data_IF_441420499780
#
_entry.id   IF_441420499780
#
_cell.length_a   1.000
_cell.length_b   1.000
_cell.length_c   1.000
_cell.angle_alpha   90.00
_cell.angle_beta   90.00
_cell.angle_gamma   90.00
#
_symmetry.space_group_name_H-M   'P 1'
#
loop_
_entity.id
_entity.type
_entity.pdbx_description
1 polymer ?
#
# COMPACT_ATOMS: atom_id res chain seq x y z
N UNK A 1 -31.85 14.58 -8.95
CA UNK A 1 -30.93 16.12 -9.65
C UNK A 1 -30.09 16.63 -8.23
N UNK A 2 -30.01 16.73 -7.13
CA UNK A 2 -29.61 17.11 -6.17
C UNK A 2 -28.49 16.19 -5.55
N UNK A 3 -28.72 14.91 -5.98
CA UNK A 3 -28.34 13.91 -5.66
C UNK A 3 -27.06 13.65 -6.59
N UNK A 4 -26.94 13.97 -7.46
CA UNK A 4 -26.28 14.05 -8.97
C UNK A 4 -25.40 15.21 -8.79
N UNK A 5 -25.40 16.30 -8.50
CA UNK A 5 -25.07 17.59 -8.12
C UNK A 5 -24.20 17.27 -6.95
N UNK A 6 -24.60 16.44 -5.78
CA UNK A 6 -24.12 16.20 -4.57
C UNK A 6 -22.71 15.53 -4.97
N UNK A 7 -23.11 14.83 -5.49
CA UNK A 7 -22.07 13.40 -5.68
C UNK A 7 -21.07 14.58 -6.73
N UNK A 8 -21.35 14.89 -7.78
CA UNK A 8 -20.06 15.77 -8.41
C UNK A 8 -18.97 16.44 -7.48
N UNK A 9 -20.10 17.07 -6.61
CA UNK A 9 -19.17 18.10 -5.70
C UNK A 9 -18.46 17.42 -4.49
N UNK A 10 -19.35 16.40 -3.83
CA UNK A 10 -18.50 16.11 -2.38
C UNK A 10 -17.42 14.70 -3.17
N UNK A 11 -17.34 14.34 -4.11
CA UNK A 11 -16.76 12.93 -4.22
C UNK A 11 -15.71 13.77 -5.60
N UNK A 12 -15.43 14.50 -6.32
CA UNK A 12 -15.01 15.23 -7.96
C UNK A 12 -13.90 14.30 -7.43
N UNK A 13 -12.88 14.46 -6.53
CA UNK A 13 -11.78 14.17 -6.74
C UNK A 13 -11.60 12.41 -6.60
N UNK A 14 -12.27 11.82 -6.00
CA UNK A 14 -12.37 10.38 -6.03
C UNK A 14 -12.48 9.83 -7.48
N UNK A 15 -14.00 10.86 -7.50
CA UNK A 15 -14.75 10.50 -8.86
C UNK A 15 -13.67 10.66 -10.33
N UNK A 16 -13.22 11.72 -10.08
CA UNK A 16 -11.69 11.70 -11.63
C UNK A 16 -11.20 10.52 -11.47
N UNK A 17 -10.40 10.05 -10.27
CA UNK A 17 -9.54 8.69 -10.01
C UNK A 17 -10.25 7.56 -10.92
N UNK A 18 -11.40 7.33 -10.24
CA UNK A 18 -12.07 6.50 -10.40
C UNK A 18 -12.79 6.05 -11.86
N UNK A 19 -12.82 7.52 -12.54
CA UNK A 19 -12.91 7.48 -14.06
C UNK A 19 -11.38 7.16 -14.80
N UNK A 20 -11.18 7.55 -14.24
CA UNK A 20 -9.36 7.29 -15.27
C UNK A 20 -9.01 5.79 -15.49
N UNK A 21 -8.97 5.11 -13.77
CA UNK A 21 -9.39 3.60 -14.01
C UNK A 21 -10.22 3.26 -15.03
N UNK A 22 -11.21 3.61 -14.89
CA UNK A 22 -12.49 2.85 -15.63
C UNK A 22 -12.18 2.67 -17.51
N UNK A 23 -11.73 4.15 -17.55
CA UNK A 23 -11.11 4.46 -18.69
C UNK A 23 -10.06 3.52 -19.79
N UNK A 24 -8.82 3.44 -18.72
CA UNK A 24 -7.94 2.61 -18.58
C UNK A 24 -8.36 1.04 -18.66
N UNK A 25 -9.60 0.59 -17.97
CA UNK A 25 -9.88 -0.58 -18.18
C UNK A 25 -10.49 -1.05 -19.39
N UNK A 26 -11.21 -0.18 -19.76
CA UNK A 26 -11.79 0.13 -21.29
C UNK A 26 -11.26 -0.19 -22.15
N UNK A 27 -10.15 0.07 -22.03
CA UNK A 27 -9.09 0.48 -23.31
C UNK A 27 -8.20 -1.15 -23.28
N UNK A 28 -8.41 -1.54 -22.39
CA UNK A 28 -7.64 -3.15 -22.08
C UNK A 28 -8.86 -4.08 -22.69
N UNK A 29 -9.72 -3.63 -22.91
CA UNK A 29 -11.07 -4.04 -22.93
C UNK A 29 -11.10 -4.40 -24.59
N UNK A 30 -10.88 -3.06 -25.75
CA UNK A 30 -11.57 -2.68 -26.48
C UNK A 30 -10.90 -4.34 -27.91
N UNK A 31 -11.44 -4.50 -28.39
CA UNK A 31 -11.41 -5.02 -29.68
C UNK A 31 -10.21 -4.92 -30.35
N UNK A 32 -9.65 -5.87 -30.90
CA UNK A 32 -8.70 -5.87 -31.39
C UNK A 32 -7.31 -5.88 -30.40
N UNK A 33 -7.14 -5.62 -29.30
CA UNK A 33 -6.27 -6.18 -28.04
C UNK A 33 -6.02 -7.27 -28.16
N UNK A 34 -5.15 -8.08 -28.42
CA UNK A 34 -4.58 -9.39 -28.56
C UNK A 34 -4.53 -9.85 -26.65
N UNK A 35 -4.47 -10.95 -26.47
CA UNK A 35 -4.47 -11.35 -24.73
C UNK A 35 -3.15 -11.45 -24.47
N UNK A 36 -2.21 -11.11 -25.58
CA UNK A 36 -0.57 -11.31 -25.35
C UNK A 36 -0.31 -9.23 -24.51
N UNK A 37 -0.88 -8.80 -25.84
CA UNK A 37 -1.47 -6.81 -25.10
C UNK A 37 -1.44 -6.81 -23.92
N UNK A 38 -2.76 -7.41 -23.39
CA UNK A 38 -3.29 -7.24 -22.76
C UNK A 38 -2.61 -7.84 -21.35
N UNK A 39 -2.15 -8.94 -21.55
CA UNK A 39 -1.14 -9.72 -20.53
C UNK A 39 -0.05 -8.52 -20.24
N UNK A 40 1.00 -7.77 -21.48
CA UNK A 40 1.66 -7.05 -21.06
C UNK A 40 1.19 -5.68 -20.77
N UNK A 41 0.10 -5.36 -20.88
CA UNK A 41 -0.46 -3.51 -20.41
C UNK A 41 -0.45 -4.29 -18.94
N UNK A 42 -0.96 -5.83 -17.99
CA UNK A 42 -1.41 -5.39 -16.76
C UNK A 42 -0.02 -5.89 -16.10
N UNK A 43 0.78 -6.29 -16.81
CA UNK A 43 2.57 -6.57 -16.10
C UNK A 43 2.73 -4.97 -15.79
N UNK A 44 2.93 -4.64 -16.98
CA UNK A 44 3.77 -2.99 -17.00
C UNK A 44 2.85 -2.38 -15.86
N UNK A 45 1.50 -2.40 -15.79
CA UNK A 45 0.77 -1.73 -14.43
C UNK A 45 1.12 -2.58 -13.08
N UNK A 46 1.13 -3.45 -13.24
CA UNK A 46 2.25 -4.32 -11.66
C UNK A 46 3.11 -3.63 -11.31
N UNK A 47 4.17 -3.66 -11.94
CA UNK A 47 5.81 -3.09 -12.33
C UNK A 47 5.51 -2.02 -11.58
N UNK A 48 5.14 -0.97 -12.21
CA UNK A 48 4.27 0.34 -12.04
C UNK A 48 4.04 0.23 -10.47
N UNK A 49 2.67 -0.21 -10.27
CA UNK A 49 2.37 -0.48 -8.92
C UNK A 49 3.50 -0.97 -8.25
N UNK A 50 4.60 -1.81 -8.45
CA UNK A 50 5.30 -2.29 -7.05
C UNK A 50 6.30 -1.41 -7.12
N UNK A 51 7.14 -0.40 -8.17
CA UNK A 51 8.28 0.17 -7.72
C UNK A 51 7.57 1.47 -7.28
N UNK A 52 5.87 2.01 -7.09
CA UNK A 52 5.72 2.84 -6.32
C UNK A 52 5.22 2.91 -4.74
N UNK A 53 4.60 1.62 -4.77
CA UNK A 53 4.78 0.58 -3.29
C UNK A 53 6.15 1.01 -2.79
N UNK A 54 7.11 0.20 -3.23
CA UNK A 54 8.44 0.08 -2.76
C UNK A 54 9.02 1.60 -2.66
N UNK A 55 8.43 2.62 -3.12
CA UNK A 55 9.02 4.21 -2.94
C UNK A 55 8.70 4.65 -1.81
N UNK A 56 7.54 4.17 -1.43
CA UNK A 56 6.38 4.75 -0.32
C UNK A 56 6.34 3.97 0.54
N UNK A 57 6.60 2.60 0.47
CA UNK A 57 7.05 2.00 2.01
C UNK A 57 8.23 1.55 2.23
N UNK A 58 9.16 2.46 1.41
CA UNK A 58 10.79 2.00 1.76
C UNK A 58 11.79 3.34 2.54
N UNK A 59 10.58 4.46 2.38
CA UNK A 59 11.36 5.57 3.21
C UNK A 59 11.18 5.54 4.48
N UNK A 60 11.57 6.43 4.55
CA UNK A 60 11.52 6.63 6.61
C UNK A 60 9.84 7.33 6.88
N UNK A 61 9.83 6.06 7.95
CA UNK A 61 8.11 6.39 8.37
C UNK A 61 7.24 6.20 6.69
N UNK A 62 7.45 5.17 6.06
CA UNK A 62 6.51 4.35 5.27
C UNK A 62 5.63 3.31 5.78
N UNK A 63 6.27 2.95 7.01
CA UNK A 63 5.30 2.01 7.69
C UNK A 63 4.74 2.34 9.35
N UNK A 64 6.19 3.16 9.91
CA UNK A 64 5.36 3.90 11.41
C UNK A 64 4.57 4.64 11.20
N UNK A 65 5.06 5.74 10.10
CA UNK A 65 3.52 6.92 10.23
C UNK A 65 2.79 6.69 9.01
N UNK A 66 2.43 5.59 8.62
CA UNK A 66 1.07 4.90 8.01
C UNK A 66 0.73 4.22 8.88
N UNK A 67 -0.85 4.40 9.31
CA UNK A 67 -1.85 3.89 9.80
C UNK A 67 -2.26 2.87 8.71
N UNK A 68 -1.90 2.78 8.12
CA UNK A 68 -2.80 1.69 7.19
C UNK A 68 -2.01 0.23 6.98
N UNK A 69 -0.15 0.64 7.40
CA UNK A 69 0.47 -0.60 6.81
C UNK A 69 1.29 -0.42 8.47
N UNK A 70 1.36 0.28 9.58
CA UNK A 70 2.34 0.47 10.32
C UNK A 70 1.75 -1.36 11.42
N UNK A 71 3.13 -1.81 11.78
CA UNK A 71 2.69 -2.50 12.26
C UNK A 71 2.39 -2.68 13.77
N UNK A 72 1.87 -3.18 14.69
CA UNK A 72 1.53 -3.37 16.03
C UNK A 72 1.60 -3.99 16.96
N UNK A 73 1.96 -4.31 18.05
CA UNK A 73 1.66 -5.59 19.05
C UNK A 73 1.11 -6.24 18.78
N UNK A 74 1.14 -7.79 18.73
CA UNK A 74 -0.35 -8.52 18.14
C UNK A 74 -1.02 -8.37 19.93
N UNK A 75 -2.73 -8.73 19.35
CA UNK A 75 -3.08 -8.44 21.11
C UNK A 75 -2.78 -9.26 22.22
N UNK A 76 -2.40 -10.27 21.73
CA UNK A 76 -2.20 -10.98 22.97
C UNK A 76 -0.64 -10.59 23.79
N UNK A 77 0.01 -9.98 23.10
CA UNK A 77 0.63 -8.99 23.89
C UNK A 77 0.37 -7.96 24.35
N UNK A 78 -0.91 -7.37 24.27
CA UNK A 78 -1.16 -6.25 25.26
C UNK A 78 -1.43 -6.24 26.12
N UNK A 79 -1.42 -7.59 26.92
CA UNK A 79 -1.77 -7.80 28.36
C UNK A 79 -0.23 -7.69 29.15
N UNK A 80 0.86 -7.84 28.68
CA UNK A 80 2.23 -7.67 28.79
C UNK A 80 2.60 -6.58 28.58
N UNK A 81 2.20 -5.42 27.90
CA UNK A 81 2.39 -4.10 27.55
C UNK A 81 2.45 -3.18 28.74
N UNK A 82 0.98 -3.85 28.90
CA UNK A 82 -0.01 -2.95 29.90
C UNK A 82 0.95 -3.08 31.51
N UNK A 83 1.45 -4.52 31.31
CA UNK A 83 2.28 -4.74 32.75
C UNK A 83 3.17 -3.87 32.66
N UNK A 84 3.94 -3.76 31.00
CA UNK A 84 5.38 -3.01 31.50
C UNK A 84 4.96 -1.60 31.85
N UNK A 85 4.36 -0.99 31.51
CA UNK A 85 3.64 0.17 31.12
C UNK A 85 3.27 0.60 32.71
N UNK A 86 3.13 -0.30 33.71
CA UNK A 86 2.39 -0.11 35.16
C UNK A 86 3.55 0.25 36.24
N UNK A 87 5.13 -0.77 35.51
CA UNK A 87 6.35 -0.74 36.00
C UNK A 87 7.24 0.36 35.05
N UNK A 88 6.96 1.05 34.76
CA UNK A 88 7.25 2.74 34.04
C UNK A 88 8.34 1.96 32.96
N UNK A 89 7.93 0.63 32.06
CA UNK A 89 8.66 0.47 30.54
C UNK A 89 8.27 0.32 29.80
N UNK A 90 6.86 1.59 29.76
CA UNK A 90 6.62 1.84 28.33
C UNK A 90 7.40 2.19 27.36
N UNK A 91 8.40 3.17 27.57
CA UNK A 91 8.76 3.37 26.54
C UNK A 91 9.52 2.73 26.12
N UNK A 92 10.05 1.17 26.43
CA UNK A 92 10.33 0.20 25.84
C UNK A 92 9.54 -0.62 24.68
N UNK A 93 8.15 -0.35 25.10
CA UNK A 93 7.16 -0.78 23.80
C UNK A 93 7.23 -0.05 23.02
N UNK A 94 7.32 1.14 23.06
CA UNK A 94 7.64 1.90 22.16
C UNK A 94 8.51 2.06 21.42
N UNK A 95 9.59 1.47 21.47
CA UNK A 95 10.71 1.33 21.05
C UNK A 95 11.05 -0.05 20.41
N UNK A 96 10.46 -1.13 20.58
CA UNK A 96 9.95 -2.46 20.27
C UNK A 96 9.25 -1.83 18.78
N UNK A 97 7.80 -1.27 18.72
CA UNK A 97 7.04 -0.86 17.62
C UNK A 97 7.60 -0.25 16.54
N UNK A 98 8.84 0.97 17.44
CA UNK A 98 9.38 1.45 16.41
C UNK A 98 10.31 0.89 15.51
N UNK A 99 10.65 0.10 15.56
CA UNK A 99 12.07 -1.19 15.60
C UNK A 99 11.42 -1.94 14.76
N UNK A 100 10.26 -2.25 14.91
CA UNK A 100 9.91 -3.80 13.80
C UNK A 100 9.32 -2.65 13.00
N UNK A 101 8.87 -1.31 13.19
CA UNK A 101 8.48 -0.87 11.97
C UNK A 101 9.74 -0.16 11.19
N UNK A 102 10.42 0.25 11.62
CA UNK A 102 11.99 0.57 10.72
C UNK A 102 12.51 -0.32 10.34
N UNK A 103 12.33 -1.69 11.15
CA UNK A 103 13.07 -2.80 10.21
C UNK A 103 12.00 -3.23 8.94
N UNK A 104 10.64 -2.81 8.79
CA UNK A 104 9.82 -3.11 7.65
C UNK A 104 10.53 -2.33 6.88
N UNK A 105 10.32 -0.75 7.44
CA UNK A 105 10.87 -0.15 5.76
C UNK A 105 12.20 -0.27 5.55
N UNK A 106 13.34 -1.11 6.34
CA UNK A 106 14.34 -1.48 5.28
C UNK A 106 14.12 -2.35 4.51
N UNK A 107 13.40 -2.95 4.87
CA UNK A 107 13.45 -4.80 4.46
C UNK A 107 12.45 -4.88 3.01
N UNK A 108 12.07 -3.03 2.86
CA UNK A 108 10.75 -3.12 1.64
C UNK A 108 11.78 -2.95 0.39
N UNK A 109 12.89 -2.24 0.06
CA UNK A 109 13.84 -2.13 -0.79
C UNK A 109 14.63 -3.29 -0.86
N UNK A 110 14.82 -3.93 -0.35
CA UNK A 110 15.41 -5.57 -0.47
C UNK A 110 15.06 -6.54 -1.59
N UNK A 111 13.50 -6.13 -0.89
CA UNK A 111 12.95 -6.76 -1.70
C UNK A 111 12.16 -6.78 -2.72
N UNK A 112 12.71 -5.13 -3.37
CA UNK A 112 12.00 -5.05 -4.70
C UNK A 112 12.37 -5.92 -5.91
N UNK A 113 13.80 -6.48 -6.03
CA UNK A 113 13.86 -7.14 -7.41
C UNK A 113 13.27 -8.66 -7.12
N UNK A 114 13.16 -8.83 -6.13
CA UNK A 114 12.17 -10.42 -5.77
C UNK A 114 11.00 -9.87 -6.44
N UNK A 115 9.98 -9.04 -6.04
CA UNK A 115 8.61 -8.43 -6.46
C UNK A 115 8.39 -8.31 -7.83
N UNK A 116 9.66 -7.70 -8.41
CA UNK A 116 9.51 -6.92 -9.80
C UNK A 116 9.46 -8.16 -10.64
N UNK A 117 10.42 -9.17 -9.92
CA UNK A 117 10.98 -10.76 -11.12
C UNK A 117 9.64 -11.62 -11.10
N UNK A 118 8.93 -11.24 -9.73
CA UNK A 118 7.91 -12.21 -9.80
C UNK A 118 6.63 -11.44 -10.51
N UNK A 119 6.92 -10.07 -10.94
CA UNK A 119 5.56 -9.82 -12.21
C UNK A 119 5.40 -10.35 -13.43
N UNK A 120 7.67 -10.13 -13.08
CA UNK A 120 8.03 -10.37 -15.19
C UNK A 120 7.92 -11.34 -15.64
N UNK A 121 7.72 -12.93 -14.33
CA UNK A 121 7.48 -13.93 -15.08
C UNK A 121 6.15 -14.38 -14.71
N UNK A 122 5.29 -13.33 -14.14
CA UNK A 122 3.95 -14.01 -14.50
C UNK A 122 2.91 -14.62 -15.73
#
# INVERSE_FOLDING_TARGET
MQRRDFTLTGVGTLGALLLLATTQARALSLPGLSNADASSGVKAALEQGALAAVALLGQSGGFLNNPSVRIALPGYLNDAAQMMKRFGQGKRIEELETSLNRAAEAAVPMGKDLLIGAVQSM
#
